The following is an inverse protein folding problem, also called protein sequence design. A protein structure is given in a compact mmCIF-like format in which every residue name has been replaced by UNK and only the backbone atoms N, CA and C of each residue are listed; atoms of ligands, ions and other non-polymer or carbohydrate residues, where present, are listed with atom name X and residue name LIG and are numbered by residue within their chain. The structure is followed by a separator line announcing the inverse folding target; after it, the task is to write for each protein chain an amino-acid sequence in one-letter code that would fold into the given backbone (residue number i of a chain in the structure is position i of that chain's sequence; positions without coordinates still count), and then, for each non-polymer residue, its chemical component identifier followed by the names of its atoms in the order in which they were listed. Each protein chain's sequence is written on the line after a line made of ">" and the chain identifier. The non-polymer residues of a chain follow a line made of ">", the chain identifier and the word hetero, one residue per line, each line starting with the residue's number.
data_IF_410006386024
#
_entry.id   IF_410006386024
#
_cell.length_a   1.000
_cell.length_b   1.000
_cell.length_c   1.000
_cell.angle_alpha   90.00
_cell.angle_beta   90.00
_cell.angle_gamma   90.00
#
_symmetry.space_group_name_H-M   'P 1'
#
loop_
_entity.id
_entity.type
_entity.pdbx_description
1 polymer ?
#
# COMPACT_ATOMS: atom_id res chain seq x y z
N UNK A 1 -16.03 55.39 20.08
CA UNK A 1 -15.88 53.71 20.45
C UNK A 1 -16.82 53.33 19.11
N UNK A 2 -17.83 54.13 18.58
CA UNK A 2 -18.35 53.79 17.26
C UNK A 2 -18.19 53.94 15.87
N UNK A 3 -16.77 54.92 15.92
CA UNK A 3 -16.19 55.03 14.80
C UNK A 3 -15.21 53.52 13.73
N UNK A 4 -14.61 53.22 15.31
CA UNK A 4 -14.13 51.45 15.17
C UNK A 4 -14.49 50.65 14.22
N UNK A 5 -16.02 50.55 14.88
CA UNK A 5 -16.37 49.32 14.35
C UNK A 5 -17.24 49.99 13.09
N UNK A 6 -17.66 51.13 12.72
CA UNK A 6 -17.66 50.76 11.23
C UNK A 6 -17.13 51.15 10.38
N UNK A 7 -15.75 51.33 10.85
CA UNK A 7 -13.84 51.07 10.21
C UNK A 7 -13.98 49.67 9.95
N UNK A 8 -14.46 48.99 10.67
CA UNK A 8 -14.23 47.29 10.81
C UNK A 8 -14.85 46.87 10.01
N UNK A 9 -16.49 47.44 9.82
CA UNK A 9 -17.27 46.51 8.72
C UNK A 9 -17.24 47.12 7.58
N UNK A 10 -16.73 48.35 7.19
CA UNK A 10 -16.63 49.21 5.98
C UNK A 10 -15.05 48.07 5.19
N UNK A 11 -14.14 47.99 5.83
CA UNK A 11 -12.98 47.36 5.59
C UNK A 11 -13.27 45.49 5.34
N UNK A 12 -14.18 45.38 5.64
CA UNK A 12 -14.93 44.00 5.71
C UNK A 12 -16.20 43.77 4.33
N UNK A 13 -16.75 45.02 4.20
CA UNK A 13 -17.48 45.27 3.24
C UNK A 13 -16.49 45.30 1.58
N UNK A 14 -15.76 46.16 1.81
CA UNK A 14 -14.71 46.61 0.49
C UNK A 14 -13.95 44.80 0.66
N UNK A 15 -14.45 43.79 1.08
CA UNK A 15 -14.20 42.49 -0.12
C UNK A 15 -15.07 42.49 -1.04
N UNK A 16 -14.79 43.43 -2.45
CA UNK A 16 -13.88 43.03 -3.63
C UNK A 16 -12.39 42.92 -3.52
N UNK A 17 -12.36 42.14 -2.74
CA UNK A 17 -10.77 41.53 -2.15
C UNK A 17 -10.59 40.43 -2.57
N UNK A 18 -10.22 40.05 -3.61
CA UNK A 18 -9.80 38.42 -4.45
C UNK A 18 -8.91 38.13 -4.89
N UNK A 19 -7.77 39.73 -5.36
CA UNK A 19 -6.26 39.48 -5.48
C UNK A 19 -5.47 39.77 -4.63
N UNK A 20 -5.78 40.45 -3.61
CA UNK A 20 -4.85 40.65 -2.22
C UNK A 20 -4.32 39.77 -1.69
N UNK A 21 -4.60 38.83 -1.51
CA UNK A 21 -4.44 37.44 -0.39
C UNK A 21 -3.33 36.68 -1.12
N UNK A 22 -3.38 36.40 -2.59
CA UNK A 22 -2.23 35.90 -3.27
C UNK A 22 -0.96 36.61 -3.64
N UNK A 23 -1.22 37.88 -3.80
CA UNK A 23 -0.10 38.87 -3.96
C UNK A 23 0.39 39.04 -2.19
N UNK A 24 -0.37 39.17 -1.41
CA UNK A 24 0.51 39.17 0.39
C UNK A 24 0.99 38.01 0.30
N UNK A 25 0.53 36.24 -0.05
CA UNK A 25 1.57 35.03 0.04
C UNK A 25 2.72 35.61 -0.57
N UNK A 26 2.81 35.83 -2.09
CA UNK A 26 3.71 35.53 -2.83
C UNK A 26 5.18 36.84 -2.05
N UNK A 27 4.53 38.21 -1.96
CA UNK A 27 5.53 38.67 -1.44
C UNK A 27 6.13 38.71 0.03
N UNK A 28 5.15 37.57 0.85
CA UNK A 28 5.78 37.17 1.86
C UNK A 28 6.71 35.98 1.52
N UNK A 29 6.21 35.00 1.16
CA UNK A 29 7.53 34.50 0.08
C UNK A 29 8.30 34.33 -0.64
N UNK A 30 8.45 35.71 -1.22
CA UNK A 30 9.41 36.25 -1.89
C UNK A 30 9.94 37.28 -1.27
N UNK A 31 10.53 37.45 -0.27
CA UNK A 31 10.66 38.49 0.96
C UNK A 31 11.78 37.35 1.62
N UNK A 32 11.40 36.44 2.26
CA UNK A 32 11.64 35.64 3.04
C UNK A 32 12.88 34.64 2.02
N UNK A 33 12.50 34.31 0.87
CA UNK A 33 13.59 33.63 -0.38
C UNK A 33 14.92 34.92 -0.60
N UNK A 34 14.92 35.51 -0.61
CA UNK A 34 15.55 36.37 -1.21
C UNK A 34 16.51 37.23 0.15
N UNK A 35 16.23 37.07 1.14
CA UNK A 35 16.86 37.25 2.44
C UNK A 35 17.64 35.85 2.80
N UNK A 36 17.12 34.71 2.55
CA UNK A 36 18.03 33.65 2.36
C UNK A 36 18.92 33.65 1.47
N UNK A 37 18.47 33.58 -0.10
CA UNK A 37 19.24 33.93 -1.39
C UNK A 37 20.56 34.44 -0.43
N UNK A 38 20.32 36.06 -0.50
CA UNK A 38 21.38 36.96 -0.45
C UNK A 38 22.36 36.08 0.68
N UNK A 39 22.16 35.94 1.82
CA UNK A 39 23.01 35.49 2.82
C UNK A 39 23.80 33.74 2.02
N UNK A 40 23.21 33.20 1.70
CA UNK A 40 24.28 31.85 0.84
C UNK A 40 24.76 32.57 -0.30
N UNK A 41 24.18 33.45 -1.15
CA UNK A 41 25.55 34.14 -1.96
C UNK A 41 26.63 34.84 -1.56
N UNK A 42 26.67 35.33 -0.13
CA UNK A 42 27.99 35.79 0.29
C UNK A 42 28.90 34.88 0.98
N UNK A 43 28.30 33.11 1.18
CA UNK A 43 28.76 32.29 1.35
C UNK A 43 29.75 31.23 0.68
N UNK A 44 31.18 30.97 0.78
CA UNK A 44 32.09 30.57 -0.22
C UNK A 44 32.78 29.41 0.22
N UNK A 45 32.63 29.29 1.73
CA UNK A 45 32.76 27.87 2.24
C UNK A 45 31.82 26.52 2.62
N UNK A 46 32.37 25.46 2.19
CA UNK A 46 31.29 24.56 1.83
C UNK A 46 30.68 24.12 3.27
N UNK A 47 31.56 24.32 4.77
CA UNK A 47 31.22 23.95 5.85
C UNK A 47 30.08 25.15 6.32
N UNK A 48 30.49 26.26 5.95
CA UNK A 48 29.86 27.20 6.34
C UNK A 48 28.14 27.43 5.47
N UNK A 49 28.48 26.91 3.98
CA UNK A 49 26.65 26.67 4.03
C UNK A 49 26.08 25.07 4.36
N UNK A 50 27.07 24.61 5.06
CA UNK A 50 26.25 23.22 5.26
C UNK A 50 25.90 23.41 6.55
N UNK A 51 26.35 24.79 7.56
CA UNK A 51 25.83 25.05 8.96
C UNK A 51 25.25 26.16 8.65
N UNK A 52 25.02 27.36 7.95
CA UNK A 52 23.83 27.80 7.74
C UNK A 52 22.32 26.94 7.51
N UNK A 53 22.40 26.31 5.90
CA UNK A 53 21.49 25.43 6.12
C UNK A 53 20.79 24.61 7.35
N UNK A 54 21.56 24.12 7.89
CA UNK A 54 21.19 23.60 9.16
C UNK A 54 20.62 24.17 10.17
N UNK A 55 21.10 25.68 10.59
CA UNK A 55 20.62 26.72 11.48
C UNK A 55 19.18 27.55 10.66
N UNK A 56 19.00 27.31 9.76
CA UNK A 56 17.63 28.06 8.99
C UNK A 56 16.94 27.29 8.61
N UNK A 57 16.90 25.67 9.35
CA UNK A 57 15.31 24.79 9.14
C UNK A 57 15.92 23.82 8.18
N UNK A 58 16.82 23.84 7.41
CA UNK A 58 17.61 22.78 6.79
C UNK A 58 17.07 22.36 5.79
N UNK A 59 17.96 21.70 4.55
CA UNK A 59 17.73 21.45 3.25
C UNK A 59 16.18 21.48 2.91
N UNK A 60 15.23 20.70 2.82
CA UNK A 60 13.99 20.99 3.10
C UNK A 60 13.30 22.12 3.17
N UNK A 61 13.62 23.44 4.04
CA UNK A 61 13.57 24.48 4.37
C UNK A 61 14.13 25.31 3.29
N UNK A 62 15.55 25.32 3.40
CA UNK A 62 16.36 26.53 2.46
C UNK A 62 16.31 26.25 1.16
N UNK A 63 15.90 25.01 0.42
CA UNK A 63 16.68 24.76 -1.45
C UNK A 63 15.35 25.30 -2.08
N UNK A 64 14.26 25.28 -1.91
CA UNK A 64 12.15 26.03 -1.93
C UNK A 64 12.32 27.09 -1.71
N UNK A 65 12.99 27.97 -0.97
CA UNK A 65 13.33 29.25 -0.87
C UNK A 65 14.10 30.02 -1.87
N UNK A 66 15.17 29.71 -1.88
CA UNK A 66 16.53 29.95 -2.79
C UNK A 66 15.68 29.33 -4.55
N UNK A 67 14.97 28.52 -4.56
CA UNK A 67 15.01 28.73 -5.87
C UNK A 67 13.18 29.37 -6.02
N UNK A 68 12.47 29.40 -5.34
CA UNK A 68 11.71 30.77 -5.42
C UNK A 68 12.01 32.08 -6.08
N UNK A 69 13.46 32.22 -4.90
CA UNK A 69 13.78 33.84 -5.30
C UNK A 69 14.64 33.92 -6.50
N UNK A 70 15.46 32.86 -7.35
CA UNK A 70 15.98 32.60 -8.08
C UNK A 70 15.04 32.62 -9.34
N UNK A 71 13.62 31.93 -9.25
CA UNK A 71 12.79 31.92 -10.10
C UNK A 71 11.78 33.54 -10.63
N UNK A 72 11.87 33.84 -9.52
CA UNK A 72 11.23 35.15 -9.63
C UNK A 72 11.98 36.02 -10.07
N UNK A 73 13.33 35.92 -10.02
CA UNK A 73 14.25 36.83 -9.99
C UNK A 73 14.45 37.09 -11.88
N UNK A 74 14.37 36.00 -12.64
CA UNK A 74 14.27 35.54 -13.95
C UNK A 74 13.07 35.73 -14.63
N UNK A 75 12.08 36.00 -13.92
CA UNK A 75 10.86 36.57 -14.65
C UNK A 75 10.73 38.14 -15.28
N UNK A 76 10.45 38.49 -16.20
CA UNK A 76 9.84 39.93 -16.43
C UNK A 76 9.09 40.49 -15.71
N UNK A 77 8.65 41.92 -15.55
CA UNK A 77 7.77 42.55 -15.20
C UNK A 77 6.58 41.89 -15.01
N UNK A 78 6.07 42.40 -16.29
CA UNK A 78 4.78 41.22 -16.89
C UNK A 78 4.40 40.39 -16.17
N UNK A 79 5.33 39.22 -16.05
CA UNK A 79 5.25 37.38 -15.58
C UNK A 79 5.14 38.27 -13.75
N UNK A 80 5.89 39.11 -13.36
CA UNK A 80 5.43 39.32 -12.24
C UNK A 80 4.55 39.67 -11.47
N UNK A 81 3.82 40.23 -12.40
CA UNK A 81 2.18 41.03 -12.28
C UNK A 81 1.07 39.90 -12.63
N UNK A 82 1.34 39.10 -13.52
CA UNK A 82 0.81 38.22 -14.14
C UNK A 82 0.12 36.75 -12.85
N UNK A 83 1.84 36.93 -12.16
CA UNK A 83 1.69 35.45 -10.97
C UNK A 83 0.88 36.57 -9.85
N UNK A 84 1.34 37.74 -9.69
CA UNK A 84 0.76 38.59 -9.05
C UNK A 84 -0.78 38.16 -8.55
N UNK A 85 -1.07 38.48 -9.82
CA UNK A 85 -2.76 38.04 -9.96
C UNK A 85 -3.69 37.58 -10.41
N UNK A 86 -3.18 36.03 -10.04
CA UNK A 86 -3.63 35.16 -9.76
C UNK A 86 -4.78 34.69 -9.48
N UNK A 87 -5.78 33.78 -9.69
CA UNK A 87 -6.93 33.66 -9.13
C UNK A 87 -7.23 32.73 -7.86
N UNK A 88 -6.21 32.67 -7.31
CA UNK A 88 -6.29 31.88 -6.06
C UNK A 88 -6.49 32.35 -4.53
N UNK A 89 -7.14 31.91 -3.36
CA UNK A 89 -7.13 32.67 -2.35
C UNK A 89 -6.01 32.19 -1.51
N UNK A 90 -5.32 31.44 -1.62
CA UNK A 90 -3.58 31.53 -0.92
C UNK A 90 -3.03 30.34 -2.15
N UNK A 91 -1.80 30.57 -2.28
CA UNK A 91 -0.82 29.98 -2.24
C UNK A 91 0.15 29.41 -1.34
N UNK A 92 0.77 28.17 -1.35
CA UNK A 92 1.74 27.63 -0.06
C UNK A 92 3.35 28.18 -0.54
N UNK A 93 4.10 28.13 0.23
CA UNK A 93 5.54 27.95 0.01
C UNK A 93 5.56 26.73 -1.52
N UNK A 94 5.47 25.44 -0.86
CA UNK A 94 5.16 24.19 -1.68
C UNK A 94 4.68 24.14 -3.11
N UNK A 95 3.72 24.93 -3.18
CA UNK A 95 3.05 25.43 -4.43
C UNK A 95 3.93 26.08 -5.10
N UNK A 96 4.66 27.35 -4.90
CA UNK A 96 5.21 28.53 -5.47
C UNK A 96 6.49 27.65 -5.46
N UNK A 97 7.19 26.63 -5.25
CA UNK A 97 8.48 25.92 -5.28
C UNK A 97 8.14 25.00 -6.49
N UNK A 98 6.84 24.55 -6.86
CA UNK A 98 6.57 23.68 -7.94
C UNK A 98 6.35 24.43 -9.23
N UNK A 99 5.99 25.51 -9.14
CA UNK A 99 5.75 26.90 -10.22
C UNK A 99 7.06 26.98 -10.44
N UNK A 100 8.39 27.51 -9.53
CA UNK A 100 9.27 27.63 -9.69
C UNK A 100 10.59 26.60 -10.35
N UNK A 101 9.74 24.99 -10.98
CA UNK A 101 10.39 24.74 -12.03
C UNK A 101 9.82 24.07 -13.36
N UNK A 102 9.07 24.99 -13.39
CA UNK A 102 8.69 25.35 -14.60
C UNK A 102 10.04 26.01 -15.86
N UNK A 103 9.78 25.65 -16.73
CA UNK A 103 10.33 26.26 -17.53
C UNK A 103 9.24 27.67 -18.22
N UNK A 104 10.09 28.65 -19.18
CA UNK A 104 9.61 29.86 -19.24
C UNK A 104 8.16 29.43 -20.00
N UNK A 105 8.36 28.48 -21.09
CA UNK A 105 6.85 28.13 -21.79
C UNK A 105 6.05 27.34 -21.33
N UNK A 106 6.54 26.11 -20.29
CA UNK A 106 5.85 25.65 -19.76
C UNK A 106 4.91 26.35 -18.14
N UNK A 107 5.75 27.37 -17.38
CA UNK A 107 4.56 28.49 -17.52
C UNK A 107 3.80 29.49 -17.85
N UNK A 108 3.96 29.50 -19.18
CA UNK A 108 2.98 30.41 -19.70
C UNK A 108 1.76 29.49 -20.71
N UNK A 109 2.13 27.89 -20.58
CA UNK A 109 0.82 26.97 -21.27
C UNK A 109 0.08 26.88 -20.15
N UNK A 110 0.72 26.88 -18.88
CA UNK A 110 -0.10 26.76 -17.35
C UNK A 110 -1.18 27.79 -16.52
N UNK A 111 -0.49 28.96 -17.16
CA UNK A 111 -1.38 30.27 -16.89
C UNK A 111 -2.35 30.36 -17.91
N UNK A 112 -2.35 30.29 -19.18
CA UNK A 112 -3.54 30.14 -19.66
C UNK A 112 -4.24 29.04 -19.44
N UNK A 113 -3.75 27.95 -18.90
CA UNK A 113 -5.02 26.77 -18.61
C UNK A 113 -5.50 26.74 -17.17
N UNK A 114 -5.09 27.89 -16.65
CA UNK A 114 -5.61 28.36 -14.76
C UNK A 114 -6.31 29.84 -15.38
N UNK A 115 -5.78 30.68 -16.52
CA UNK A 115 -7.36 31.59 -16.67
C UNK A 115 -8.28 30.93 -17.18
N UNK A 116 -8.15 30.11 -18.27
CA UNK A 116 -9.81 29.19 -19.08
C UNK A 116 -10.04 28.73 -17.93
N UNK A 117 -10.18 27.91 -16.52
CA UNK A 117 -10.31 27.02 -15.50
C UNK A 117 -11.15 28.38 -14.68
N UNK A 118 -10.25 29.40 -14.05
CA UNK A 118 -10.96 30.36 -13.67
C UNK A 118 -11.96 31.18 -14.53
N UNK A 119 -12.28 31.47 -15.64
CA UNK A 119 -13.61 31.61 -16.50
C UNK A 119 -14.45 30.53 -16.32
N UNK A 120 -14.45 29.55 -16.50
CA UNK A 120 -15.27 28.27 -16.51
C UNK A 120 -15.64 28.26 -14.90
N UNK A 121 -15.02 28.49 -14.07
CA UNK A 121 -15.77 28.19 -12.22
C UNK A 121 -15.99 29.81 -12.21
N UNK A 122 -15.97 30.91 -12.69
CA UNK A 122 -17.02 31.73 -12.69
C UNK A 122 -17.91 31.81 -13.16
N UNK A 123 -18.41 31.22 -14.75
CA UNK A 123 -19.79 30.98 -15.05
C UNK A 123 -20.41 30.14 -14.01
N UNK A 124 -19.60 29.17 -13.41
CA UNK A 124 -20.61 27.86 -12.74
C UNK A 124 -21.10 28.48 -11.42
N UNK A 125 -19.99 29.30 -10.41
CA UNK A 125 -20.27 29.95 -9.29
C UNK A 125 -19.74 31.67 -9.60
N UNK A 126 -20.45 32.43 -8.71
CA UNK A 126 -20.01 32.95 -8.69
C UNK A 126 -19.09 33.89 -7.83
N UNK A 127 -17.96 32.62 -8.07
CA UNK A 127 -16.40 33.23 -7.28
C UNK A 127 -15.43 33.00 -8.83
N UNK A 128 -14.39 33.90 -9.20
CA UNK A 128 -13.64 34.04 -9.78
C UNK A 128 -11.92 33.07 -9.45
N UNK A 129 -12.50 32.77 -8.83
CA UNK A 129 -10.91 32.57 -7.23
C UNK A 129 -10.90 30.67 -7.36
N UNK A 130 -9.92 30.32 -7.72
CA UNK A 130 -9.77 28.72 -8.16
C UNK A 130 -9.68 28.04 -6.43
N UNK A 131 -9.76 26.68 -6.24
CA UNK A 131 -9.19 26.39 -4.73
C UNK A 131 -7.68 26.06 -5.71
N UNK A 132 -6.80 25.76 -4.07
CA UNK A 132 -5.35 25.44 -4.45
C UNK A 132 -4.84 23.77 -4.90
N UNK A 133 -5.96 23.09 -4.42
CA UNK A 133 -5.94 21.64 -5.11
C UNK A 133 -5.70 21.76 -6.83
N UNK A 134 -6.21 23.09 -7.36
CA UNK A 134 -6.25 23.34 -8.84
C UNK A 134 -4.82 23.34 -9.31
N UNK A 135 -4.32 24.11 -8.71
CA UNK A 135 -3.02 24.56 -9.11
C UNK A 135 -1.92 23.13 -9.05
N UNK A 136 -2.10 22.62 -8.28
CA UNK A 136 -1.60 21.28 -7.45
C UNK A 136 -1.90 20.51 -8.88
N UNK A 137 -3.05 20.13 -9.51
CA UNK A 137 -3.63 19.29 -10.49
C UNK A 137 -2.72 19.83 -11.89
N UNK A 138 -3.07 21.01 -12.01
CA UNK A 138 -2.44 21.35 -13.32
C UNK A 138 -0.75 21.59 -13.94
N UNK A 139 -0.21 22.39 -12.33
CA UNK A 139 0.77 22.15 -12.78
C UNK A 139 1.96 20.65 -12.53
N UNK A 140 0.99 19.52 -11.96
CA UNK A 140 1.36 18.44 -11.91
C UNK A 140 1.62 17.59 -13.55
N UNK A 141 0.72 18.17 -14.57
CA UNK A 141 1.22 17.76 -16.24
C UNK A 141 2.21 18.58 -16.41
N UNK A 142 3.06 19.39 -16.11
CA UNK A 142 4.48 19.75 -16.43
C UNK A 142 5.49 19.40 -15.78
N UNK A 143 5.23 19.19 -14.56
CA UNK A 143 6.52 18.37 -13.81
C UNK A 143 6.51 16.67 -14.32
N UNK A 144 8.07 16.76 -14.51
CA UNK A 144 8.23 15.00 -14.63
C UNK A 144 7.42 14.43 -13.74
N UNK A 145 7.21 12.88 -14.00
CA UNK A 145 5.90 12.42 -12.95
C UNK A 145 7.13 11.84 -12.25
N UNK A 146 6.74 11.91 -10.87
CA UNK A 146 7.44 11.04 -9.93
C UNK A 146 8.27 9.90 -10.36
N UNK A 147 9.57 9.46 -10.03
CA UNK A 147 9.42 7.91 -10.50
C UNK A 147 8.63 7.07 -9.59
N UNK A 148 8.27 5.88 -10.43
CA UNK A 148 7.53 4.94 -9.87
C UNK A 148 7.97 4.51 -8.70
N UNK A 149 7.56 4.17 -7.46
CA UNK A 149 8.75 3.75 -6.57
C UNK A 149 7.51 2.16 -5.98
N UNK A 150 6.47 1.84 -6.19
CA UNK A 150 6.02 0.54 -6.39
C UNK A 150 4.76 0.19 -7.64
N UNK A 151 5.02 -1.07 -7.45
CA UNK A 151 4.25 -2.04 -8.47
C UNK A 151 3.11 -2.12 -8.22
N UNK A 152 1.74 -2.24 -8.42
CA UNK A 152 0.12 -2.45 -8.11
C UNK A 152 -0.08 -3.69 -8.35
N UNK A 153 -0.74 -4.72 -7.70
CA UNK A 153 -1.01 -6.50 -7.99
C UNK A 153 -1.89 -6.07 -8.73
N UNK A 154 -1.99 -7.17 -9.55
CA UNK A 154 -3.00 -7.67 -10.78
C UNK A 154 -2.93 -6.71 -11.63
N UNK A 155 -1.45 -5.83 -11.97
CA UNK A 155 -1.93 -4.83 -13.09
C UNK A 155 -0.43 -5.40 -14.02
N UNK A 156 -0.71 -4.84 -15.44
CA UNK A 156 0.26 -5.10 -16.23
C UNK A 156 1.59 -4.04 -15.97
N UNK A 157 2.74 -4.59 -15.91
CA UNK A 157 3.53 -4.13 -15.87
C UNK A 157 4.29 -3.73 -17.01
N UNK A 158 4.16 -2.28 -17.46
CA UNK A 158 4.63 -1.50 -18.59
C UNK A 158 5.99 -1.39 -18.59
N UNK A 159 6.95 -0.87 -19.46
CA UNK A 159 8.23 -0.50 -19.61
C UNK A 159 8.77 0.61 -18.85
N UNK A 160 8.01 1.67 -18.26
CA UNK A 160 8.75 2.43 -17.44
C UNK A 160 8.26 2.03 -15.79
N UNK A 161 7.31 1.04 -15.78
CA UNK A 161 7.33 0.51 -14.40
C UNK A 161 8.44 -0.24 -13.98
N UNK A 162 9.78 -0.84 -14.89
CA UNK A 162 10.50 -1.60 -14.52
C UNK A 162 11.55 -0.57 -13.85
N UNK A 163 11.62 0.92 -13.53
CA UNK A 163 12.12 2.00 -13.25
C UNK A 163 11.70 1.69 -11.51
N UNK A 164 11.02 0.92 -11.34
CA UNK A 164 10.79 0.50 -9.78
C UNK A 164 11.83 -0.03 -9.22
N UNK A 165 12.48 -0.89 -9.89
CA UNK A 165 13.69 -2.04 -9.59
C UNK A 165 15.40 -1.14 -9.17
N UNK A 166 14.97 -0.12 -9.91
CA UNK A 166 16.25 0.46 -9.97
C UNK A 166 16.17 1.20 -8.72
N UNK A 167 15.07 1.67 -7.93
CA UNK A 167 14.73 2.35 -6.65
C UNK A 167 14.84 1.19 -5.17
N UNK A 168 15.29 -0.19 -5.65
CA UNK A 168 15.34 -0.73 -4.32
C UNK A 168 16.78 -1.37 -4.41
N UNK A 169 17.04 -0.75 -2.98
CA UNK A 169 18.68 -0.76 -2.60
C UNK A 169 18.88 -1.89 -2.88
N UNK A 170 18.83 -3.23 -2.60
CA UNK A 170 18.69 -4.22 -2.27
C UNK A 170 18.89 -5.57 -4.12
N UNK A 171 18.45 -4.72 -4.61
CA UNK A 171 18.21 -5.50 -5.93
C UNK A 171 19.71 -5.11 -6.92
N UNK A 172 20.23 -4.27 -6.79
CA UNK A 172 21.50 -3.30 -7.02
C UNK A 172 21.63 -3.63 -8.91
N UNK A 173 20.36 -3.01 -9.57
CA UNK A 173 19.98 -2.90 -10.97
C UNK A 173 20.44 -1.96 -10.77
N UNK A 174 21.28 -1.98 -12.51
CA UNK A 174 22.04 -1.08 -13.23
C UNK A 174 21.54 -1.09 -14.03
N UNK A 175 21.39 0.05 -15.33
CA UNK A 175 20.40 0.22 -16.48
C UNK A 175 20.84 -0.80 -17.55
N UNK A 176 21.73 -1.72 -17.48
CA UNK A 176 22.44 -2.30 -18.28
C UNK A 176 21.62 -3.38 -18.02
N UNK A 177 21.93 -4.10 -17.16
CA UNK A 177 21.72 -4.90 -16.22
C UNK A 177 19.83 -5.25 -16.27
N UNK A 178 19.16 -4.15 -16.05
CA UNK A 178 17.72 -3.66 -16.30
C UNK A 178 17.35 -4.13 -17.73
N UNK A 179 18.04 -4.14 -18.48
CA UNK A 179 17.49 -4.33 -20.10
C UNK A 179 17.58 -5.49 -20.45
N UNK A 180 18.79 -6.24 -20.03
CA UNK A 180 19.36 -7.83 -19.58
C UNK A 180 18.12 -8.54 -18.94
N UNK A 181 17.46 -8.09 -17.76
CA UNK A 181 16.23 -8.93 -17.10
C UNK A 181 14.86 -8.44 -17.97
N UNK A 182 14.72 -7.09 -18.43
CA UNK A 182 13.41 -7.00 -19.63
C UNK A 182 13.54 -8.22 -20.49
N UNK A 183 15.08 -8.17 -20.98
CA UNK A 183 14.78 -9.29 -22.13
C UNK A 183 14.31 -10.71 -21.78
N UNK A 184 15.01 -10.81 -20.16
CA UNK A 184 14.35 -12.03 -19.75
C UNK A 184 13.34 -12.58 -19.66
N UNK A 185 12.70 -11.54 -19.04
CA UNK A 185 11.05 -11.26 -18.70
C UNK A 185 10.32 -10.97 -19.79
N UNK A 186 10.70 -10.59 -21.22
CA UNK A 186 10.05 -10.69 -22.25
C UNK A 186 9.91 -12.11 -23.05
N UNK A 187 11.37 -12.77 -22.91
CA UNK A 187 11.41 -13.72 -23.16
C UNK A 187 10.62 -15.54 -22.95
N UNK A 188 10.38 -14.86 -21.72
CA UNK A 188 9.38 -15.74 -20.45
C UNK A 188 7.85 -15.97 -20.93
N UNK A 189 7.50 -14.41 -20.85
CA UNK A 189 5.63 -14.01 -20.67
C UNK A 189 5.39 -13.99 -22.32
N UNK A 190 5.64 -14.97 -23.41
CA UNK A 190 5.43 -15.01 -25.25
C UNK A 190 4.53 -15.12 -25.39
N UNK A 191 3.22 -14.47 -24.47
CA UNK A 191 2.20 -13.61 -25.54
C UNK A 191 1.28 -13.14 -24.24
N UNK A 192 1.42 -13.13 -23.09
CA UNK A 192 0.81 -12.76 -21.59
C UNK A 192 1.11 -11.05 -21.27
N UNK A 193 0.28 -10.56 -20.66
CA UNK A 193 0.88 -9.38 -20.07
C UNK A 193 1.19 -9.61 -18.65
N UNK A 194 2.62 -9.15 -18.36
CA UNK A 194 3.58 -9.53 -17.52
C UNK A 194 2.89 -8.57 -15.89
N UNK A 195 2.09 -9.59 -15.45
CA UNK A 195 1.80 -8.64 -13.84
C UNK A 195 3.06 -9.46 -12.59
N UNK A 196 2.47 -10.19 -12.19
CA UNK A 196 3.13 -10.26 -11.18
C UNK A 196 3.84 -11.62 -11.77
N UNK A 197 4.33 -11.94 -12.73
CA UNK A 197 5.13 -12.97 -13.21
C UNK A 197 6.85 -12.52 -13.44
N UNK A 198 6.87 -11.04 -12.70
CA UNK A 198 8.16 -10.37 -12.16
C UNK A 198 8.70 -11.06 -10.84
N UNK A 199 7.76 -11.86 -10.26
CA UNK A 199 8.07 -12.11 -8.88
C UNK A 199 9.19 -13.57 -9.26
N UNK A 200 8.88 -14.35 -10.02
CA UNK A 200 9.40 -15.82 -10.01
C UNK A 200 10.68 -15.34 -10.89
N UNK A 201 11.11 -14.63 -11.81
CA UNK A 201 12.58 -14.09 -11.90
C UNK A 201 13.38 -13.17 -10.73
N UNK A 202 12.42 -12.59 -9.88
CA UNK A 202 13.21 -12.03 -9.11
C UNK A 202 13.95 -12.83 -8.07
N UNK A 203 12.89 -14.14 -7.71
CA UNK A 203 13.30 -14.69 -6.68
C UNK A 203 14.40 -15.99 -6.97
N UNK A 204 14.49 -16.06 -8.32
CA UNK A 204 15.48 -16.70 -8.93
C UNK A 204 16.60 -16.01 -8.78
N UNK A 205 16.74 -15.16 -8.94
CA UNK A 205 18.05 -14.07 -8.61
C UNK A 205 17.89 -13.83 -7.22
N UNK A 206 17.66 -14.68 -6.16
CA UNK A 206 17.68 -14.39 -4.84
C UNK A 206 16.88 -12.89 -4.09
N UNK A 207 16.14 -11.84 -5.11
CA UNK A 207 15.43 -10.71 -4.61
C UNK A 207 14.28 -11.12 -4.01
N UNK A 208 13.95 -10.33 -2.96
CA UNK A 208 12.46 -10.43 -2.35
C UNK A 208 11.57 -9.53 -3.05
N UNK A 209 10.54 -10.22 -3.74
CA UNK A 209 9.89 -9.55 -5.04
C UNK A 209 8.68 -8.17 -4.29
N UNK A 210 8.78 -8.81 -2.81
CA UNK A 210 7.25 -8.05 -2.07
C UNK A 210 8.16 -6.42 -2.05
N UNK A 211 9.38 -6.28 -2.11
CA UNK A 211 10.23 -4.79 -2.32
C UNK A 211 9.13 -3.98 -3.49
N UNK A 212 8.78 -4.76 -4.39
CA UNK A 212 8.88 -4.36 -5.74
C UNK A 212 6.98 -3.38 -6.01
N UNK A 213 6.34 -4.26 -4.72
CA UNK A 213 4.98 -3.82 -4.48
C UNK A 213 4.54 -2.91 -3.55
N UNK A 214 3.15 -2.38 -3.59
CA UNK A 214 3.12 -0.97 -2.54
C UNK A 214 2.61 -1.92 -0.98
N UNK A 215 2.77 -1.02 0.07
CA UNK A 215 2.57 -1.52 1.61
C UNK A 215 1.18 -2.36 1.26
N UNK A 216 0.10 -2.20 1.13
CA UNK A 216 -1.26 -2.00 0.64
C UNK A 216 -1.67 -3.79 0.31
N UNK A 217 -0.74 -3.80 -1.36
CA UNK A 217 -0.87 -4.88 -1.72
C UNK A 217 0.04 -6.12 -1.97
N UNK A 218 1.07 -5.75 -0.63
CA UNK A 218 2.13 -6.59 0.08
C UNK A 218 0.99 -7.54 0.98
N UNK A 219 0.14 -6.70 1.78
CA UNK A 219 -0.98 -7.33 2.31
C UNK A 219 -2.04 -7.83 2.00
N UNK A 220 -2.68 -7.80 0.47
CA UNK A 220 -3.40 -8.38 -0.44
C UNK A 220 -2.79 -9.51 -0.52
N UNK A 221 -1.28 -9.63 -1.35
CA UNK A 221 -1.06 -11.05 -1.63
C UNK A 221 -1.07 -12.03 -0.51
N UNK A 222 -0.34 -11.24 0.94
CA UNK A 222 -0.01 -11.52 2.07
C UNK A 222 -1.33 -13.03 2.75
N UNK A 223 -2.65 -12.18 2.44
CA UNK A 223 -3.72 -12.48 2.56
C UNK A 223 -4.41 -13.65 1.93
N UNK A 224 -4.22 -13.39 0.61
CA UNK A 224 -4.32 -14.34 -0.26
C UNK A 224 -3.87 -15.51 -0.32
N UNK A 225 -2.55 -15.58 0.04
CA UNK A 225 -1.93 -16.97 0.57
C UNK A 225 -2.23 -17.25 1.66
N UNK A 226 -2.44 -16.65 3.01
CA UNK A 226 -3.09 -17.22 3.89
C UNK A 226 -4.57 -17.81 3.67
N UNK A 227 -5.47 -17.02 2.79
CA UNK A 227 -6.96 -17.62 2.27
C UNK A 227 -6.68 -18.93 1.65
N UNK A 228 -5.86 -19.45 0.59
CA UNK A 228 -5.28 -20.63 0.32
C UNK A 228 -5.19 -21.46 1.41
N UNK A 229 -3.68 -21.06 2.24
CA UNK A 229 -3.50 -21.66 3.16
C UNK A 229 -4.32 -22.86 4.20
N UNK A 230 -5.78 -21.50 4.65
CA UNK A 230 -6.58 -22.03 5.58
C UNK A 230 -7.86 -23.22 4.94
N UNK A 231 -8.02 -22.78 3.42
CA UNK A 231 -8.70 -23.85 2.44
C UNK A 231 -7.89 -24.91 2.51
N UNK A 232 -6.96 -25.24 2.54
CA UNK A 232 -6.03 -26.46 2.65
C UNK A 232 -6.12 -27.32 3.67
N UNK A 233 -5.93 -26.90 4.62
CA UNK A 233 -6.09 -26.86 6.01
C UNK A 233 -7.56 -27.33 6.46
N UNK A 234 -8.66 -26.90 5.97
CA UNK A 234 -10.08 -27.12 5.96
C UNK A 234 -10.42 -28.89 5.21
N UNK A 235 -9.88 -28.52 4.01
CA UNK A 235 -9.87 -29.91 3.40
C UNK A 235 -9.36 -31.41 4.09
N UNK A 236 -8.13 -31.02 4.83
CA UNK A 236 -7.31 -31.92 5.63
C UNK A 236 -8.39 -31.88 6.57
N UNK A 237 -8.63 -31.28 7.84
CA UNK A 237 -9.38 -31.35 8.96
C UNK A 237 -10.78 -32.56 8.03
N UNK A 238 -11.55 -31.56 7.18
CA UNK A 238 -12.69 -32.85 6.70
C UNK A 238 -12.39 -34.04 6.74
N UNK A 239 -10.93 -34.59 6.26
CA UNK A 239 -10.97 -35.53 5.46
C UNK A 239 -10.36 -36.66 6.42
N UNK A 240 -10.00 -35.86 7.74
CA UNK A 240 -9.76 -36.46 9.04
C UNK A 240 -10.70 -36.72 10.38
N UNK A 241 -11.76 -35.59 9.96
CA UNK A 241 -13.49 -35.71 10.18
C UNK A 241 -14.34 -37.36 9.61
N UNK A 242 -13.74 -37.58 8.49
CA UNK A 242 -14.32 -38.49 7.11
C UNK A 242 -13.74 -39.41 8.05
N UNK A 243 -12.81 -39.71 8.19
CA UNK A 243 -11.80 -41.12 8.85
C UNK A 243 -12.53 -41.30 10.33
N UNK A 244 -12.13 -40.08 11.16
CA UNK A 244 -12.43 -40.60 12.21
C UNK A 244 -14.26 -40.95 12.79
N UNK A 245 -15.12 -40.45 11.59
CA UNK A 245 -16.23 -40.81 11.35
C UNK A 245 -16.67 -42.75 11.08
N UNK A 246 -15.63 -43.33 10.23
CA UNK A 246 -15.00 -44.22 10.00
C UNK A 246 -14.84 -45.13 11.05
N UNK A 247 -13.42 -45.31 11.72
CA UNK A 247 -13.17 -45.50 13.21
C UNK A 247 -13.82 -45.77 13.84
N UNK A 248 -14.88 -44.38 14.40
CA UNK A 248 -16.40 -44.76 15.57
C UNK A 248 -17.54 -45.44 15.26
N UNK A 249 -17.78 -45.87 13.73
CA UNK A 249 -18.34 -47.01 13.41
C UNK A 249 -17.55 -48.46 13.66
N UNK A 250 -16.57 -48.41 13.06
CA UNK A 250 -15.91 -49.91 13.13
C UNK A 250 -15.80 -50.35 14.71
N UNK A 251 -15.56 -49.10 15.22
CA UNK A 251 -15.56 -49.42 17.11
C UNK A 251 -16.62 -49.60 17.28
N UNK A 252 -17.81 -48.91 17.41
CA UNK A 252 -19.26 -49.62 17.42
C UNK A 252 -19.65 -51.04 17.43
N UNK A 253 -19.15 -51.48 15.90
CA UNK A 253 -19.47 -52.58 15.34
C UNK A 253 -18.79 -53.73 15.68
N UNK A 254 -17.18 -53.07 16.84
CA UNK A 254 -16.74 -54.00 17.34
C UNK A 254 -17.11 -54.25 18.93
N UNK A 255 -17.61 -53.07 19.44
CA UNK A 255 -18.16 -53.47 20.88
C UNK A 255 -19.44 -54.17 20.84
N UNK A 256 -20.49 -54.01 19.62
CA UNK A 256 -21.48 -55.04 19.62
C UNK A 256 -21.37 -56.30 19.71
N UNK A 257 -19.89 -56.69 18.78
CA UNK A 257 -20.13 -57.97 18.69
C UNK A 257 -18.84 -58.69 19.84
N UNK A 258 -18.81 -57.81 20.89
CA UNK A 258 -18.03 -58.32 22.16
C UNK A 258 -18.96 -58.75 23.43
N UNK A 259 -20.21 -57.95 23.09
CA UNK A 259 -20.90 -57.99 23.68
C UNK A 259 -22.20 -59.20 23.59
N UNK A 260 -22.12 -59.43 21.92
CA UNK A 260 -22.45 -60.46 21.71
C UNK A 260 -21.97 -62.14 21.84
N UNK A 261 -20.66 -61.82 21.70
CA UNK A 261 -19.82 -63.13 22.03
C UNK A 261 -19.79 -63.36 23.61
N UNK A 262 -19.90 -62.30 24.85
CA UNK A 262 -19.79 -62.48 25.93
C UNK A 262 -20.98 -62.70 26.68
N UNK A 263 -22.52 -62.68 25.52
CA UNK A 263 -23.49 -63.37 25.89
C UNK A 263 -23.45 -64.71 25.49
N UNK A 264 -23.09 -65.01 24.54
CA UNK A 264 -22.60 -66.25 23.99
C UNK A 264 -21.75 -67.33 25.07
N UNK A 265 -20.94 -66.47 25.36
CA UNK A 265 -19.61 -67.04 26.53
C UNK A 265 -21.05 -67.37 27.99
N UNK A 266 -21.98 -67.04 28.23
CA UNK A 266 -22.10 -66.70 29.43
C UNK A 266 -23.51 -67.73 29.70
N UNK A 267 -23.70 -68.18 28.12
CA UNK A 267 -24.82 -69.34 28.09
C UNK A 267 -24.16 -70.58 27.95
N UNK A 268 -22.90 -70.65 27.51
CA UNK A 268 -22.14 -71.84 27.04
C UNK A 268 -21.56 -72.25 28.83
N UNK A 269 -21.48 -70.95 29.47
CA UNK A 269 -20.72 -71.59 30.74
C UNK A 269 -21.91 -72.08 31.80
N UNK A 270 -23.32 -71.94 31.58
CA UNK A 270 -24.74 -72.42 32.26
C UNK A 270 -24.67 -73.76 31.79
N UNK A 271 -24.53 -73.72 30.39
CA UNK A 271 -24.82 -75.16 29.59
C UNK A 271 -24.13 -76.42 30.47
N UNK A 272 -22.54 -75.54 30.48
CA UNK A 272 -21.06 -76.26 31.31
C UNK A 272 -22.09 -76.98 32.66
N UNK A 273 -22.60 -76.03 33.15
CA UNK A 273 -22.33 -76.52 34.67
C UNK A 273 -23.31 -76.94 34.65
N UNK A 274 -24.59 -77.00 33.96
CA UNK A 274 -25.63 -77.97 34.01
C UNK A 274 -25.44 -79.76 33.49
N UNK A 275 -24.59 -79.42 32.27
CA UNK A 275 -23.82 -80.65 32.40
C UNK A 275 -23.00 -81.19 33.46
N UNK A 276 -22.11 -80.38 33.82
CA UNK A 276 -21.46 -81.07 34.60
C UNK A 276 -22.22 -81.82 35.93
N UNK A 277 -23.07 -80.89 36.71
CA UNK A 277 -24.24 -81.52 37.60
C UNK A 277 -24.54 -82.62 37.16
N UNK A 278 -25.17 -82.76 35.87
CA UNK A 278 -25.89 -84.32 35.32
C UNK A 278 -24.97 -85.09 36.02
N UNK A 279 -23.91 -85.12 35.47
CA UNK A 279 -22.50 -85.91 35.36
C UNK A 279 -22.53 -86.29 37.04
N UNK A 280 -22.34 -85.53 37.74
CA UNK A 280 -21.73 -86.11 38.96
C UNK A 280 -23.23 -86.41 39.49
N UNK A 281 -24.27 -86.49 39.28
CA UNK A 281 -25.88 -87.18 39.56
C UNK A 281 -25.44 -88.54 39.24
N UNK A 282 -25.02 -89.02 37.82
CA UNK A 282 -24.90 -89.97 37.37
C UNK A 282 -23.47 -90.53 37.92
N UNK A 283 -22.76 -90.25 38.16
CA UNK A 283 -21.77 -91.09 38.87
C UNK A 283 -22.10 -91.42 40.40
N UNK A 284 -22.80 -90.06 40.99
CA UNK A 284 -23.23 -90.85 42.60
C UNK A 284 -24.01 -92.12 42.03
N UNK A 285 -25.01 -92.28 41.30
CA UNK A 285 -26.02 -93.56 40.79
C UNK A 285 -25.46 -94.67 40.38
N UNK A 286 -23.94 -94.55 40.32
CA UNK A 286 -23.04 -95.62 40.00
C UNK A 286 -22.23 -96.33 40.63
N UNK A 287 -23.50 -97.09 41.61
CA UNK A 287 -22.92 -98.23 42.93
C UNK A 287 -21.42 -99.07 42.29
N UNK A 288 -20.49 -99.32 42.72
CA UNK A 288 -18.95 -99.70 42.90
C UNK A 288 -20.14 -100.79 42.68
N UNK A 289 -19.17 -101.75 41.40
CA UNK A 289 -19.52 -102.80 40.89
C UNK A 289 -18.17 -103.88 41.58
N UNK A 290 -17.94 -103.85 43.15
CA UNK A 290 -17.44 -104.70 43.32
C UNK A 290 -17.76 -106.28 42.99
N UNK A 291 -16.35 -106.50 42.81
CA UNK A 291 -16.84 -107.86 41.86
C UNK A 291 -16.89 -109.44 42.51
N UNK A 292 -17.79 -109.93 42.39
CA UNK A 292 -18.47 -111.49 43.28
C UNK A 292 -17.13 -111.95 42.26
N UNK A 293 -16.36 -112.67 42.76
CA UNK A 293 -15.66 -113.45 42.90
C UNK A 293 -14.79 -114.52 44.28
#
# INVERSE_FOLDING_TARGET
>A
MMENKTKMTTLLQSAEQDFSTVKLSLDFNVSIAEGLLQRLEKLTDEKEIKRFIKQHGGKNFVEPYTQIATWYRSLTHEWQDQISSLPFWTIEKNQWAKLAQLSLDQLKEWYEEIMRLSEDSSEKSNTNLLSPRILNQTVAKFLPKAPKTSLKLGQPVEDEDYEVLLNIKDYDFTPETLEEFKTEISELAKQDPITEDLFFPLEKRGFDPNLILSRTDCLVLENQKAVVKLEKKNKEIDTLNSQFTQVKQELNQSQQKVEQLTHNLNQHQQLINQLTERLTKLEQQRTPVETLV
#
